data_IF_392130896911
#
_entry.id   IF_392130896911
#
_cell.length_a   1.000
_cell.length_b   1.000
_cell.length_c   1.000
_cell.angle_alpha   90.00
_cell.angle_beta   90.00
_cell.angle_gamma   90.00
#
_symmetry.space_group_name_H-M   'P 1'
#
loop_
_entity.id
_entity.type
_entity.pdbx_description
1 polymer ?
#
# COMPACT_ATOMS: atom_id res chain seq x y z
N UNK A 1 36.21 13.43 -13.69
CA UNK A 1 34.69 13.76 -13.83
C UNK A 1 34.58 13.46 -12.11
N UNK A 2 33.33 13.65 -11.92
CA UNK A 2 32.85 13.21 -10.33
C UNK A 2 32.54 11.70 -10.45
N UNK A 3 32.35 11.04 -9.68
CA UNK A 3 31.56 9.75 -9.88
C UNK A 3 29.83 9.97 -10.22
N UNK A 4 29.20 10.76 -9.36
CA UNK A 4 27.83 11.19 -9.52
C UNK A 4 27.80 11.42 -11.38
N UNK A 5 28.82 11.87 -11.91
CA UNK A 5 28.56 12.60 -13.48
C UNK A 5 28.48 11.25 -14.64
N UNK A 6 29.51 9.99 -13.65
CA UNK A 6 29.65 8.54 -14.39
C UNK A 6 27.89 8.39 -13.81
N UNK A 7 27.66 8.32 -13.00
CA UNK A 7 26.27 7.17 -13.16
C UNK A 7 24.89 8.19 -13.60
N UNK A 8 24.76 9.77 -13.69
CA UNK A 8 24.24 10.51 -14.75
C UNK A 8 24.32 9.85 -16.04
N UNK A 9 25.80 9.66 -16.51
CA UNK A 9 25.54 9.13 -18.16
C UNK A 9 25.51 7.40 -18.21
N UNK A 10 25.66 6.67 -17.03
CA UNK A 10 24.90 5.58 -17.64
C UNK A 10 23.59 5.82 -17.51
N UNK A 11 22.87 6.09 -16.27
CA UNK A 11 21.22 6.40 -16.76
C UNK A 11 20.89 6.59 -17.82
N UNK A 12 21.44 7.26 -18.39
CA UNK A 12 20.95 8.33 -19.75
C UNK A 12 21.54 8.03 -20.93
N UNK A 13 22.57 7.00 -20.82
CA UNK A 13 23.00 6.20 -22.36
C UNK A 13 22.09 4.83 -22.02
N UNK A 14 21.31 4.51 -20.60
CA UNK A 14 20.46 3.59 -20.64
C UNK A 14 21.18 2.11 -19.94
N UNK A 15 22.36 2.29 -19.10
CA UNK A 15 22.36 1.63 -18.67
C UNK A 15 21.74 0.87 -17.84
N UNK A 16 20.90 1.30 -16.87
CA UNK A 16 19.77 0.83 -16.01
C UNK A 16 18.13 0.41 -17.01
N UNK A 17 18.35 0.52 -17.86
CA UNK A 17 17.00 0.15 -19.08
C UNK A 17 16.40 -1.19 -18.44
N UNK A 18 17.54 -2.40 -18.45
CA UNK A 18 17.04 -3.84 -18.51
C UNK A 18 15.79 -3.51 -16.85
N UNK A 19 16.74 -3.01 -15.71
CA UNK A 19 16.16 -2.71 -14.62
C UNK A 19 14.84 -1.77 -14.60
N UNK A 20 14.75 -1.06 -15.34
CA UNK A 20 13.80 0.24 -15.64
C UNK A 20 12.37 -0.58 -16.08
N UNK A 21 13.12 -1.33 -17.63
CA UNK A 21 11.99 -1.86 -17.82
C UNK A 21 11.56 -2.89 -16.83
N UNK A 22 12.04 -3.93 -16.13
CA UNK A 22 11.19 -4.12 -15.41
C UNK A 22 10.27 -3.60 -14.45
N UNK A 23 10.77 -2.51 -13.89
CA UNK A 23 9.80 -2.10 -12.60
C UNK A 23 8.81 -1.48 -13.43
N UNK A 24 8.63 -0.85 -14.49
CA UNK A 24 8.07 0.33 -15.61
C UNK A 24 7.10 0.14 -17.00
N UNK A 25 7.87 -0.93 -17.46
CA UNK A 25 7.68 -1.16 -18.56
C UNK A 25 8.55 -0.55 -19.93
N UNK A 26 8.74 -0.81 -20.77
CA UNK A 26 9.62 -0.72 -21.51
C UNK A 26 9.05 0.77 -21.99
N UNK A 27 7.39 1.13 -22.73
CA UNK A 27 7.28 2.20 -23.12
C UNK A 27 7.33 3.56 -22.01
N UNK A 28 7.72 3.05 -20.97
CA UNK A 28 7.76 4.26 -19.87
C UNK A 28 9.71 4.99 -19.97
N UNK A 29 10.29 4.21 -20.34
CA UNK A 29 11.79 4.24 -20.20
C UNK A 29 12.36 5.85 -20.46
N UNK A 30 11.98 6.32 -21.25
CA UNK A 30 12.20 8.22 -21.42
C UNK A 30 12.05 8.47 -20.26
N UNK A 31 10.83 8.39 -20.10
CA UNK A 31 9.92 9.63 -19.06
C UNK A 31 10.85 8.88 -17.55
N UNK A 32 11.34 7.61 -17.06
CA UNK A 32 11.99 7.21 -16.03
C UNK A 32 13.34 7.37 -15.96
N UNK A 33 13.94 7.73 -17.33
CA UNK A 33 15.50 7.72 -17.23
C UNK A 33 15.25 9.26 -17.11
N UNK A 34 14.74 10.51 -17.65
CA UNK A 34 14.28 11.99 -16.90
C UNK A 34 14.41 12.35 -15.22
N UNK A 35 13.31 11.01 -14.88
CA UNK A 35 13.03 11.43 -13.64
C UNK A 35 14.22 10.48 -12.67
N UNK A 36 14.63 9.99 -13.04
CA UNK A 36 15.79 9.45 -12.47
C UNK A 36 16.97 10.22 -12.18
N UNK A 37 17.16 10.79 -13.48
CA UNK A 37 18.20 12.00 -13.87
C UNK A 37 18.18 13.37 -12.69
N UNK A 38 17.22 13.37 -12.54
CA UNK A 38 16.53 14.59 -11.83
C UNK A 38 16.30 14.41 -10.95
N UNK A 39 16.76 13.11 -10.09
CA UNK A 39 16.55 12.65 -8.47
C UNK A 39 17.75 13.08 -8.38
N UNK A 40 18.91 12.59 -9.18
CA UNK A 40 20.54 12.62 -8.87
C UNK A 40 20.95 14.26 -8.76
N UNK A 41 20.71 14.67 -9.52
CA UNK A 41 20.40 16.45 -9.97
C UNK A 41 20.33 17.19 -8.32
N UNK A 42 19.25 17.01 -7.65
CA UNK A 42 18.38 17.27 -6.38
C UNK A 42 19.17 16.86 -5.32
N UNK A 43 19.26 15.22 -5.14
CA UNK A 43 20.08 14.56 -4.80
C UNK A 43 22.09 15.36 -4.66
N UNK A 44 22.53 15.67 -5.47
CA UNK A 44 24.20 16.33 -6.02
C UNK A 44 23.98 18.04 -5.32
N UNK A 45 22.86 18.68 -5.50
CA UNK A 45 22.61 20.09 -4.74
C UNK A 45 22.58 20.32 -3.59
N UNK A 46 22.10 18.60 -2.97
CA UNK A 46 21.76 19.21 -1.01
C UNK A 46 22.91 18.53 -0.47
N UNK A 47 23.60 17.02 -1.03
CA UNK A 47 24.60 16.71 -0.76
C UNK A 47 26.20 16.21 -1.65
N UNK A 48 26.61 17.44 -2.31
CA UNK A 48 27.64 17.63 -3.07
C UNK A 48 28.82 17.10 -2.40
N UNK A 49 28.46 16.80 -1.21
CA UNK A 49 30.50 16.30 -0.47
C UNK A 49 29.98 14.59 -0.27
N UNK A 50 28.89 14.04 -0.76
CA UNK A 50 28.50 13.17 -0.04
C UNK A 50 29.21 12.03 -1.16
N UNK A 51 29.54 10.55 -1.12
CA UNK A 51 29.66 9.68 -2.15
C UNK A 51 28.97 9.32 -3.52
N UNK A 52 29.39 8.29 -4.15
CA UNK A 52 28.61 7.95 -5.31
C UNK A 52 27.29 7.33 -4.49
N UNK A 53 26.16 7.67 -4.95
CA UNK A 53 24.89 7.36 -4.31
C UNK A 53 24.57 5.88 -4.89
N UNK A 54 23.78 4.91 -4.19
CA UNK A 54 23.36 4.11 -4.93
C UNK A 54 21.77 4.30 -4.96
N UNK A 55 21.28 3.53 -6.23
CA UNK A 55 19.82 4.07 -6.09
C UNK A 55 18.60 3.01 -5.52
N UNK A 56 17.44 3.39 -5.44
CA UNK A 56 16.41 2.35 -4.74
C UNK A 56 14.79 2.89 -5.21
N UNK A 57 14.21 2.01 -5.31
CA UNK A 57 13.19 2.32 -5.17
C UNK A 57 11.68 1.12 -4.46
N UNK A 58 10.80 1.61 -4.24
CA UNK A 58 10.08 0.79 -3.27
C UNK A 58 8.43 1.16 -3.99
N UNK A 59 7.13 0.29 -4.81
CA UNK A 59 6.25 0.84 -4.79
C UNK A 59 5.40 1.50 -3.97
N UNK A 60 4.06 2.28 -4.47
CA UNK A 60 2.70 2.33 -3.66
C UNK A 60 2.31 0.90 -3.80
N UNK A 61 0.87 0.32 -3.30
CA UNK A 61 0.25 -0.93 -3.34
C UNK A 61 -1.52 -0.64 -3.66
N UNK A 62 -1.76 -1.37 -4.51
CA UNK A 62 -3.19 -1.47 -4.57
C UNK A 62 -4.04 -2.74 -3.90
N UNK A 63 -5.03 -2.59 -2.68
CA UNK A 63 -5.95 -3.35 -2.21
C UNK A 63 -7.01 -4.23 -3.17
N UNK A 64 -6.41 -5.50 -3.94
CA UNK A 64 -7.49 -6.46 -4.58
C UNK A 64 -8.80 -6.70 -4.26
N UNK A 65 -8.21 -7.18 -2.51
CA UNK A 65 -9.30 -7.81 -2.09
C UNK A 65 -9.07 -8.26 -0.57
N UNK A 66 -9.91 -7.97 0.10
CA UNK A 66 -10.03 -8.69 1.77
C UNK A 66 -9.92 -7.12 2.35
N UNK A 67 -10.98 -6.84 2.39
CA UNK A 67 -11.18 -5.53 2.61
C UNK A 67 -11.74 -5.47 4.49
N UNK A 68 -10.64 -4.99 5.28
CA UNK A 68 -10.22 -4.79 6.65
C UNK A 68 -10.46 -6.13 7.28
N UNK A 69 -10.01 -7.61 6.63
CA UNK A 69 -10.40 -9.06 6.95
C UNK A 69 -8.82 -8.92 7.47
N UNK A 70 -7.52 -8.02 7.09
CA UNK A 70 -6.32 -8.24 7.75
C UNK A 70 -6.45 -7.94 9.37
N UNK A 71 -7.42 -7.21 10.01
CA UNK A 71 -7.19 -6.84 10.86
C UNK A 71 -7.92 -7.39 11.77
N UNK A 72 -8.70 -8.59 11.54
CA UNK A 72 -9.11 -9.84 11.77
C UNK A 72 -8.38 -11.08 11.83
N UNK A 73 -7.23 -11.33 11.48
CA UNK A 73 -6.72 -12.05 11.18
C UNK A 73 -6.90 -12.97 9.59
N UNK A 74 -7.35 -12.22 8.98
CA UNK A 74 -8.27 -12.55 7.24
C UNK A 74 -7.30 -13.14 6.75
N UNK A 75 -7.56 -13.06 5.09
CA UNK A 75 -6.73 -13.31 4.26
C UNK A 75 -7.31 -11.83 3.00
N UNK A 76 -5.78 -11.62 2.77
CA UNK A 76 -6.07 -10.28 1.46
C UNK A 76 -5.77 -10.92 0.35
N UNK A 77 -5.97 -10.29 -0.59
CA UNK A 77 -5.22 -10.17 -2.18
C UNK A 77 -5.09 -8.78 -2.41
N UNK A 78 -3.81 -8.34 -2.54
CA UNK A 78 -2.99 -7.41 -3.07
C UNK A 78 -1.98 -7.10 -4.03
N UNK A 79 -1.51 -5.89 -4.52
CA UNK A 79 -0.17 -5.84 -5.28
C UNK A 79 0.16 -4.70 -5.42
N UNK A 80 1.79 -5.10 -5.65
CA UNK A 80 2.64 -3.76 -5.99
C UNK A 80 2.02 -2.91 -7.48
N UNK A 81 2.32 -1.62 -7.65
CA UNK A 81 1.68 -1.21 -8.55
C UNK A 81 3.04 0.01 -9.29
N UNK A 82 3.33 0.10 -10.87
CA UNK A 82 4.27 0.67 -11.24
C UNK A 82 4.28 2.38 -10.65
N UNK A 83 3.50 2.76 -9.78
CA UNK A 83 3.80 3.85 -9.35
C UNK A 83 4.86 3.64 -7.86
N UNK A 84 5.89 4.85 -7.53
CA UNK A 84 7.07 4.57 -6.51
C UNK A 84 7.14 6.00 -5.69
N UNK A 85 8.06 5.82 -4.50
CA UNK A 85 9.01 6.31 -4.65
C UNK A 85 10.47 5.87 -4.66
N UNK A 86 11.49 6.84 -5.36
CA UNK A 86 12.51 6.55 -5.99
C UNK A 86 13.75 6.97 -4.81
N UNK A 87 14.67 6.64 -4.49
CA UNK A 87 15.88 7.44 -3.63
C UNK A 87 17.37 7.05 -4.26
N UNK A 88 18.23 8.07 -3.96
CA UNK A 88 19.73 8.23 -4.10
C UNK A 88 19.90 7.95 -2.28
N UNK A 89 20.70 7.37 -2.57
CA UNK A 89 21.53 7.17 -0.94
C UNK A 89 23.10 6.87 -0.94
N UNK A 90 23.35 7.37 -0.33
CA UNK A 90 25.52 7.59 -0.18
C UNK A 90 25.62 7.46 1.63
N UNK A 91 26.89 6.73 1.85
CA UNK A 91 27.37 7.51 3.12
C UNK A 91 27.62 8.30 3.55
N UNK A 92 27.59 8.76 4.30
CA UNK A 92 28.17 9.88 5.37
C UNK A 92 29.23 9.73 6.33
N UNK A 93 29.82 10.90 6.94
CA UNK A 93 31.09 10.35 8.12
C UNK A 93 30.02 11.38 9.33
N UNK A 94 29.16 11.90 9.43
CA UNK A 94 28.14 12.53 10.60
C UNK A 94 27.78 11.38 11.40
N UNK A 95 27.74 10.35 11.47
CA UNK A 95 26.69 9.18 12.05
C UNK A 95 25.35 9.91 12.05
N UNK A 96 24.71 10.45 11.07
CA UNK A 96 23.48 10.71 11.57
C UNK A 96 22.94 10.58 10.10
N UNK A 97 21.62 9.45 10.02
CA UNK A 97 20.51 9.17 8.50
C UNK A 97 19.99 10.54 8.77
N UNK A 98 20.00 11.44 7.31
CA UNK A 98 19.66 12.70 6.68
C UNK A 98 19.37 12.31 5.91
N UNK A 99 17.59 12.36 5.48
CA UNK A 99 16.15 12.23 4.58
C UNK A 99 16.01 13.85 4.76
N UNK A 100 16.30 13.93 2.92
CA UNK A 100 15.44 14.74 2.02
C UNK A 100 14.28 14.16 1.18
N UNK A 101 13.46 14.27 1.80
CA UNK A 101 11.77 14.24 0.45
C UNK A 101 11.75 15.47 -0.45
N UNK A 102 11.30 15.01 -1.87
CA UNK A 102 11.00 16.45 -2.43
C UNK A 102 9.87 17.02 -1.75
N UNK A 103 9.87 18.58 -1.47
CA UNK A 103 8.98 19.26 -1.21
C UNK A 103 8.82 18.84 0.80
N UNK A 104 9.79 18.26 1.10
CA UNK A 104 9.68 18.74 2.56
C UNK A 104 10.92 19.52 3.19
N UNK A 105 11.21 19.42 4.74
CA UNK A 105 12.15 19.92 5.22
C UNK A 105 13.13 19.00 5.32
N UNK A 106 14.32 19.02 5.78
CA UNK A 106 15.49 17.86 5.80
C UNK A 106 15.30 17.14 7.32
N UNK A 107 14.82 15.78 7.25
CA UNK A 107 14.88 15.20 8.48
C UNK A 107 16.27 14.82 8.89
N UNK A 108 16.87 14.66 10.20
CA UNK A 108 18.17 14.63 10.65
C UNK A 108 17.83 13.69 11.77
N UNK A 109 18.53 12.11 11.94
CA UNK A 109 18.16 11.50 12.76
C UNK A 109 19.65 10.93 13.39
N UNK A 110 20.06 11.10 15.19
CA UNK A 110 21.05 10.90 15.66
C UNK A 110 21.32 9.10 15.76
N UNK A 111 21.84 8.61 14.86
CA UNK A 111 22.13 7.27 15.04
C UNK A 111 22.75 6.71 16.43
N UNK A 112 22.87 7.61 17.66
CA UNK A 112 23.47 7.58 18.94
C UNK A 112 22.14 7.05 19.65
N UNK A 113 21.02 7.63 19.67
CA UNK A 113 20.10 7.44 20.12
C UNK A 113 18.62 7.46 19.35
N UNK A 114 18.26 6.14 18.96
CA UNK A 114 17.17 5.74 18.92
C UNK A 114 15.91 4.82 19.55
N UNK A 115 16.27 5.69 21.26
CA UNK A 115 14.54 5.61 21.49
C UNK A 115 13.57 6.40 21.04
N UNK A 116 12.03 5.37 21.03
CA UNK A 116 11.20 6.24 20.68
C UNK A 116 11.17 7.69 21.89
N UNK A 117 10.26 8.33 20.94
CA UNK A 117 9.92 9.85 21.49
C UNK A 117 8.64 10.20 21.02
N UNK A 118 8.09 10.42 22.51
CA UNK A 118 6.31 10.66 21.99
C UNK A 118 6.07 12.31 21.45
N UNK A 119 7.38 13.25 21.54
CA UNK A 119 7.06 14.47 20.78
C UNK A 119 6.90 14.26 19.20
N UNK A 120 7.76 12.97 18.91
CA UNK A 120 7.81 12.57 17.55
C UNK A 120 6.81 11.91 16.79
N UNK A 121 5.67 11.57 17.39
CA UNK A 121 4.41 10.65 17.04
C UNK A 121 3.76 11.66 15.93
N UNK A 122 3.73 10.82 15.24
CA UNK A 122 2.99 11.32 13.90
C UNK A 122 3.97 12.10 12.72
N UNK A 123 5.27 11.99 13.30
CA UNK A 123 6.48 12.71 12.26
C UNK A 123 7.13 11.47 11.21
N UNK A 124 7.94 12.30 10.13
CA UNK A 124 8.74 11.42 9.26
C UNK A 124 9.82 11.00 10.71
N UNK A 125 10.30 11.61 11.33
CA UNK A 125 11.29 11.20 12.47
C UNK A 125 10.89 10.27 13.40
N UNK A 126 9.86 10.08 13.62
CA UNK A 126 9.53 8.92 14.30
C UNK A 126 10.12 7.51 13.30
N UNK A 127 9.28 7.80 12.24
CA UNK A 127 9.34 6.46 11.47
C UNK A 127 10.79 5.81 10.99
N UNK A 128 11.58 7.29 10.77
CA UNK A 128 13.60 6.56 10.50
C UNK A 128 13.51 6.00 11.66
N UNK A 129 13.10 6.62 12.87
CA UNK A 129 13.99 6.47 14.04
C UNK A 129 13.40 4.68 14.29
N UNK A 130 12.44 4.63 14.02
CA UNK A 130 11.98 3.12 14.58
C UNK A 130 12.52 2.20 13.08
N UNK A 131 12.79 2.65 12.37
CA UNK A 131 13.39 1.48 11.21
C UNK A 131 15.11 1.50 11.10
N UNK A 132 15.59 2.43 12.52
CA UNK A 132 16.80 2.39 12.23
C UNK A 132 17.06 1.13 13.56
N UNK A 133 16.31 1.92 14.75
CA UNK A 133 16.19 0.91 15.78
C UNK A 133 15.97 -0.79 15.43
N UNK A 134 15.05 -0.82 14.72
CA UNK A 134 14.43 -2.20 14.06
C UNK A 134 15.99 -2.82 13.53
N UNK A 135 16.24 -2.22 12.38
CA UNK A 135 17.35 -2.91 11.73
C UNK A 135 18.98 -2.64 12.97
N UNK A 136 19.00 -2.29 13.99
CA UNK A 136 20.08 -2.13 14.54
C UNK A 136 19.81 -3.42 15.29
N UNK A 137 18.82 -3.65 16.22
CA UNK A 137 17.79 -4.90 16.92
C UNK A 137 18.47 -6.30 16.21
N UNK A 138 18.73 -6.17 14.75
CA UNK A 138 18.65 -7.45 14.02
C UNK A 138 19.71 -6.93 13.21
N UNK A 139 21.20 -6.41 14.15
CA UNK A 139 22.42 -6.65 13.88
C UNK A 139 23.01 -5.44 12.82
N UNK A 140 22.14 -5.00 12.18
CA UNK A 140 22.45 -3.83 11.38
C UNK A 140 24.20 -3.26 11.96
N UNK A 141 24.72 -2.37 11.45
CA UNK A 141 26.28 -1.43 11.73
C UNK A 141 25.59 -0.42 11.28
N UNK A 142 24.80 0.33 11.79
CA UNK A 142 24.40 1.38 11.24
C UNK A 142 25.24 2.77 11.20
N UNK A 143 25.59 3.49 10.36
CA UNK A 143 26.87 4.55 9.92
C UNK A 143 25.79 5.89 9.27
N UNK A 144 26.30 6.63 9.29
CA UNK A 144 26.35 7.91 8.47
C UNK A 144 25.41 7.87 7.36
N UNK A 145 24.58 8.34 6.81
CA UNK A 145 23.42 8.20 5.68
C UNK A 145 23.19 8.65 4.85
N UNK A 146 22.98 10.10 3.67
CA UNK A 146 22.71 10.41 3.21
C UNK A 146 21.95 10.17 2.33
N UNK A 147 20.48 10.46 2.06
CA UNK A 147 19.30 10.06 0.99
C UNK A 147 18.35 11.19 0.67
N UNK A 148 18.28 11.07 -0.65
CA UNK A 148 17.19 11.91 -1.42
C UNK A 148 15.87 11.06 -2.09
N UNK A 149 14.98 11.84 -1.65
CA UNK A 149 13.83 10.77 -2.13
C UNK A 149 13.03 11.57 -2.88
N UNK A 150 12.46 11.16 -4.00
CA UNK A 150 10.97 11.52 -4.84
C UNK A 150 9.96 10.48 -5.24
N UNK A 151 8.72 11.27 -5.06
CA UNK A 151 7.92 10.48 -5.23
C UNK A 151 6.77 10.94 -6.23
N UNK A 152 6.33 9.60 -7.01
CA UNK A 152 5.34 9.48 -8.09
C UNK A 152 4.06 9.44 -7.25
N UNK A 153 4.20 8.42 -6.00
CA UNK A 153 2.99 7.77 -5.21
C UNK A 153 1.97 9.22 -4.62
N UNK A 154 0.82 9.44 -5.00
CA UNK A 154 -0.27 10.54 -4.92
C UNK A 154 -0.09 10.63 -3.11
N UNK A 155 -0.15 11.58 -2.69
CA UNK A 155 -0.91 11.67 -1.33
C UNK A 155 -2.72 11.29 -1.36
N UNK A 156 -2.80 10.88 -0.37
CA UNK A 156 -4.56 10.50 -0.15
C UNK A 156 -5.28 9.58 -1.33
N UNK A 157 -4.01 9.19 -2.23
CA UNK A 157 -4.62 8.18 -3.49
C UNK A 157 -5.21 6.52 -3.33
N UNK A 158 -4.78 6.54 -1.81
CA UNK A 158 -5.67 4.86 -1.74
C UNK A 158 -4.17 3.92 -2.01
N UNK A 159 -2.77 4.55 -2.49
CA UNK A 159 -2.13 3.63 -2.86
C UNK A 159 -0.61 3.16 -1.69
N UNK A 160 -1.19 4.17 -0.59
CA UNK A 160 -0.27 3.57 0.47
C UNK A 160 1.07 4.52 0.41
N UNK A 161 1.44 5.52 0.36
CA UNK A 161 2.64 6.49 0.41
C UNK A 161 3.32 6.03 1.33
N UNK A 162 3.13 6.18 2.73
CA UNK A 162 3.14 5.79 4.00
C UNK A 162 4.28 4.21 3.78
N UNK A 163 3.55 3.20 3.71
CA UNK A 163 4.29 2.26 3.23
C UNK A 163 4.91 2.19 2.05
N UNK A 164 5.29 2.75 1.03
CA UNK A 164 6.19 3.14 0.13
C UNK A 164 7.20 3.27 0.52
N UNK A 165 6.86 4.52 1.57
CA UNK A 165 8.47 5.31 2.07
C UNK A 165 9.15 4.50 3.40
N UNK A 166 8.27 3.79 4.13
CA UNK A 166 8.96 2.60 5.38
C UNK A 166 10.00 1.78 4.48
N UNK A 167 8.74 0.89 3.39
CA UNK A 167 9.84 -0.06 2.50
C UNK A 167 11.23 0.48 1.73
N UNK A 168 10.90 1.84 1.30
CA UNK A 168 12.60 2.10 0.60
C UNK A 168 13.23 2.50 1.39
N UNK A 169 12.96 2.73 2.60
CA UNK A 169 14.32 3.24 4.16
C UNK A 169 14.58 2.10 4.20
N UNK A 170 13.68 0.77 4.63
CA UNK A 170 13.90 -0.17 4.64
C UNK A 170 14.77 -1.09 4.28
N UNK A 171 14.56 -0.78 2.66
CA UNK A 171 15.81 -2.03 1.81
C UNK A 171 16.72 -0.58 1.38
N UNK A 172 16.57 0.57 1.79
CA UNK A 172 18.56 1.34 1.61
C UNK A 172 18.70 0.46 3.45
N UNK A 173 18.03 0.48 4.23
CA UNK A 173 19.17 0.08 5.70
C UNK A 173 19.49 -1.25 5.24
N UNK A 174 18.92 -1.96 4.84
CA UNK A 174 19.14 -3.39 4.39
C UNK A 174 20.54 -3.88 3.49
N UNK A 175 20.47 -3.24 2.57
CA UNK A 175 21.18 -2.73 1.10
C UNK A 175 22.72 -2.37 1.94
N UNK A 176 22.38 -0.98 2.75
CA UNK A 176 23.67 -0.25 2.92
C UNK A 176 24.33 -1.26 4.26
N UNK A 177 23.11 -1.50 5.47
CA UNK A 177 24.20 -1.88 6.94
C UNK A 177 23.88 -3.71 7.19
N UNK A 178 23.12 -4.07 6.55
CA UNK A 178 23.08 -5.94 6.79
C UNK A 178 23.32 -6.40 6.20
N UNK A 179 25.09 -7.22 6.76
CA UNK A 179 25.82 -7.88 6.27
C UNK A 179 24.71 -9.51 5.61
N UNK A 180 24.19 -10.05 6.00
CA UNK A 180 22.95 -11.45 6.08
C UNK A 180 22.02 -9.89 5.39
N UNK A 181 20.95 -10.16 4.49
CA UNK A 181 20.24 -9.21 4.04
C UNK A 181 18.86 -9.96 4.27
N UNK A 182 18.10 -9.37 5.17
CA UNK A 182 16.84 -9.70 5.79
C UNK A 182 15.75 -9.79 4.63
N UNK A 183 15.09 -10.46 4.68
CA UNK A 183 14.00 -10.67 3.58
C UNK A 183 12.77 -9.63 3.49
N UNK A 184 12.23 -9.61 2.70
CA UNK A 184 11.29 -8.43 2.00
C UNK A 184 9.84 -8.61 3.27
N UNK A 185 9.67 -9.65 3.29
CA UNK A 185 8.56 -10.12 4.23
C UNK A 185 9.37 -9.60 5.86
N UNK A 186 10.47 -9.26 5.88
CA UNK A 186 11.01 -8.90 7.57
C UNK A 186 10.90 -7.47 7.42
N UNK A 187 11.13 -6.91 6.18
CA UNK A 187 11.09 -5.76 5.81
C UNK A 187 9.92 -5.02 5.78
N UNK A 188 9.04 -5.63 5.45
CA UNK A 188 7.79 -5.32 5.79
C UNK A 188 7.19 -5.08 7.18
N UNK A 189 7.54 -6.56 8.17
CA UNK A 189 6.81 -6.22 9.40
C UNK A 189 7.71 -5.72 10.60
N UNK A 190 8.86 -4.29 9.76
CA UNK A 190 9.87 -3.98 10.03
C UNK A 190 9.26 -2.52 10.24
N UNK A 191 8.64 -2.09 8.75
CA UNK A 191 8.11 -0.85 8.73
C UNK A 191 6.74 -0.87 9.75
N UNK A 192 5.96 -1.84 9.28
CA UNK A 192 4.83 -2.08 10.31
C UNK A 192 4.82 -1.91 11.61
N UNK A 193 6.09 -2.39 12.32
CA UNK A 193 6.58 -2.37 14.10
C UNK A 193 6.88 -0.90 14.14
N UNK A 194 8.04 -0.05 12.90
CA UNK A 194 7.72 1.11 13.42
C UNK A 194 6.51 2.25 13.24
N UNK A 195 5.42 1.83 12.49
CA UNK A 195 4.84 2.82 12.27
C UNK A 195 3.58 2.71 13.54
N UNK A 196 3.67 1.22 14.10
CA UNK A 196 3.32 1.06 15.07
C UNK A 196 3.33 1.62 16.70
N UNK A 197 4.68 1.60 16.75
CA UNK A 197 5.62 1.48 18.28
C UNK A 197 5.95 2.77 17.85
N UNK A 198 6.50 4.00 16.96
CA UNK A 198 7.43 5.17 17.15
C UNK A 198 6.21 5.99 16.56
N UNK A 199 6.36 5.75 15.35
CA UNK A 199 5.23 6.65 14.89
C UNK A 199 3.75 6.74 15.89
N UNK A 200 2.83 5.99 16.96
CA UNK A 200 2.10 5.62 17.50
C UNK A 200 0.51 5.16 16.72
N UNK A 201 0.54 5.17 15.28
CA UNK A 201 -0.67 4.19 14.38
C UNK A 201 -1.05 3.39 14.20
N UNK A 202 -1.68 2.57 14.61
CA UNK A 202 -1.95 0.86 14.40
C UNK A 202 -2.62 0.89 13.15
N UNK A 203 -2.06 0.33 12.73
CA UNK A 203 -1.75 -0.36 11.10
C UNK A 203 -1.83 -1.81 11.25
N UNK A 204 -2.60 -2.11 9.95
CA UNK A 204 -2.16 -3.65 9.38
C UNK A 204 -0.73 -4.01 8.88
N UNK A 205 -0.50 -5.24 8.30
CA UNK A 205 0.39 -5.33 7.75
C UNK A 205 0.26 -5.69 6.21
N UNK A 206 -0.85 -5.50 5.02
CA UNK A 206 -1.01 -5.94 3.88
C UNK A 206 0.09 -4.34 2.91
N UNK A 207 -0.25 -3.42 3.30
CA UNK A 207 0.54 -2.34 2.72
C UNK A 207 2.34 -2.75 2.49
N UNK A 208 2.74 -2.56 3.76
CA UNK A 208 4.19 -2.84 3.83
C UNK A 208 4.52 -4.16 3.17
N UNK A 209 3.76 -5.17 2.96
CA UNK A 209 3.65 -6.62 2.61
C UNK A 209 3.67 -5.78 0.97
N UNK A 210 2.56 -5.94 0.41
CA UNK A 210 2.37 -5.53 -0.74
C UNK A 210 3.57 -4.90 -1.65
N UNK A 211 4.06 -3.85 -0.93
CA UNK A 211 5.44 -2.93 -1.58
C UNK A 211 6.37 -3.46 -1.35
N UNK A 212 6.59 -4.58 -0.21
CA UNK A 212 8.19 -4.94 -0.22
C UNK A 212 8.23 -6.33 -0.87
N UNK A 213 7.30 -7.41 -1.15
CA UNK A 213 7.38 -8.57 -1.53
C UNK A 213 7.47 -8.20 -3.59
N UNK A 214 6.75 -7.42 -4.20
CA UNK A 214 6.08 -6.88 -5.27
C UNK A 214 5.13 -7.90 -5.78
N UNK A 215 4.83 -7.90 -6.93
CA UNK A 215 3.73 -8.96 -8.01
C UNK A 215 2.19 -8.87 -7.46
N UNK A 216 1.75 -9.44 -7.73
CA UNK A 216 0.25 -9.40 -7.22
C UNK A 216 0.56 -10.81 -6.36
N UNK A 217 0.25 -10.60 -3.99
CA UNK A 217 0.54 -11.49 -3.31
C UNK A 217 -0.89 -11.95 -2.94
N UNK A 218 -1.47 -13.31 -2.33
CA UNK A 218 -2.08 -12.98 -1.76
C UNK A 218 -1.55 -13.09 0.20
N UNK A 219 -2.17 -13.45 0.86
CA UNK A 219 -1.48 -13.44 2.39
C UNK A 219 -2.73 -13.57 3.33
N UNK A 220 -2.42 -14.68 4.10
CA UNK A 220 -3.38 -15.77 5.04
C UNK A 220 -2.47 -15.12 6.22
N UNK A 221 -3.23 -14.14 7.19
CA UNK A 221 -2.49 -13.41 8.57
C UNK A 221 -3.17 -14.50 9.46
N UNK A 222 -3.34 -15.66 9.47
CA UNK A 222 -3.99 -16.37 10.59
C UNK A 222 -2.88 -16.73 11.39
N UNK A 223 -1.43 -16.74 11.70
CA UNK A 223 -0.63 -15.96 12.46
C UNK A 223 -0.28 -14.91 11.58
N UNK A 224 -0.42 -14.09 12.47
CA UNK A 224 0.38 -12.25 11.90
C UNK A 224 2.11 -12.08 12.23
N UNK A 225 2.14 -12.79 13.19
CA UNK A 225 3.49 -13.17 13.54
C UNK A 225 4.68 -13.92 12.06
N UNK A 226 3.68 -14.77 11.75
CA UNK A 226 4.33 -15.70 10.66
C UNK A 226 3.49 -15.78 9.16
N UNK A 227 2.77 -14.35 8.75
CA UNK A 227 1.70 -14.71 7.79
C UNK A 227 2.24 -15.52 6.70
N UNK A 228 1.07 -16.35 6.16
CA UNK A 228 1.16 -17.29 5.23
C UNK A 228 1.40 -16.31 3.54
N UNK A 229 2.49 -15.58 2.83
CA UNK A 229 2.29 -14.92 1.55
C UNK A 229 2.51 -15.94 0.29
N UNK A 230 1.84 -16.15 -0.66
CA UNK A 230 1.89 -16.84 -1.74
C UNK A 230 1.64 -16.17 -2.93
N UNK A 231 2.64 -15.62 -4.05
CA UNK A 231 2.52 -14.95 -4.85
C UNK A 231 1.51 -15.33 -6.31
N UNK A 232 0.37 -14.45 -6.61
CA UNK A 232 -0.51 -15.04 -7.87
C UNK A 232 0.45 -14.29 -9.00
N UNK A 233 0.04 -15.78 -9.61
CA UNK A 233 0.86 -15.07 -11.08
C UNK A 233 0.20 -14.90 -12.22
N UNK A 234 -0.54 -14.01 -12.11
CA UNK A 234 -1.76 -12.89 -12.84
C UNK A 234 -0.72 -12.14 -13.65
N UNK A 235 -1.52 -11.94 -15.10
CA UNK A 235 -1.02 -10.25 -15.82
C UNK A 235 -2.55 -9.81 -16.48
N UNK A 236 -2.93 -8.71 -15.65
CA UNK A 236 -3.96 -8.78 -16.17
C UNK A 236 -4.23 -8.07 -17.87
N UNK A 237 -3.17 -7.07 -18.08
CA UNK A 237 -3.23 -6.82 -19.32
C UNK A 237 -3.32 -7.72 -20.41
N UNK A 238 -2.74 -9.23 -20.36
CA UNK A 238 -2.86 -10.23 -21.07
C UNK A 238 -4.25 -10.36 -20.96
N UNK A 239 -5.37 -10.39 -19.84
CA UNK A 239 -6.50 -10.92 -19.45
C UNK A 239 -7.67 -9.87 -20.06
N UNK A 240 -6.97 -8.42 -21.04
CA UNK A 240 -7.88 -7.81 -21.31
C UNK A 240 -8.33 -6.60 -20.83
N UNK A 241 -7.86 -6.57 -18.99
CA UNK A 241 -8.10 -5.71 -17.93
C UNK A 241 -7.02 -4.95 -18.00
N UNK A 242 -7.81 -3.42 -17.76
CA UNK A 242 -6.75 -2.07 -17.09
C UNK A 242 -7.21 -2.43 -15.58
N UNK A 243 -6.23 -1.96 -15.03
CA UNK A 243 -6.64 -1.65 -13.26
C UNK A 243 -6.67 0.11 -13.10
N UNK A 244 -7.98 0.03 -12.98
CA UNK A 244 -7.97 1.90 -12.54
C UNK A 244 -8.07 2.35 -11.22
N UNK A 245 -7.21 3.35 -10.82
CA UNK A 245 -7.39 4.10 -9.39
C UNK A 245 -8.41 5.31 -9.61
N UNK A 246 -9.34 5.53 -9.05
CA UNK A 246 -10.34 6.50 -9.12
C UNK A 246 -10.37 7.61 -8.12
N UNK A 247 -9.55 8.55 -7.96
CA UNK A 247 -9.54 9.66 -6.77
C UNK A 247 -10.79 10.04 -7.02
N UNK A 248 -11.72 10.06 -5.82
CA UNK A 248 -13.03 10.48 -5.33
C UNK A 248 -12.73 12.00 -5.24
N UNK A 249 -11.65 12.53 -4.84
CA UNK A 249 -11.98 13.88 -4.06
C UNK A 249 -12.47 14.21 -2.55
N UNK A 250 -12.63 12.99 -1.79
CA UNK A 250 -13.11 12.92 -0.84
C UNK A 250 -11.64 13.03 0.21
N UNK A 251 -11.39 14.43 0.89
CA UNK A 251 -10.56 14.19 2.26
C UNK A 251 -10.91 13.13 3.14
N UNK A 252 -9.77 12.58 3.71
CA UNK A 252 -9.65 12.14 4.55
C UNK A 252 -9.64 12.63 5.87
N UNK A 253 -9.42 13.88 6.10
CA UNK A 253 -9.41 14.74 7.44
C UNK A 253 -10.94 14.52 8.67
N UNK A 254 -10.50 14.43 10.03
CA UNK A 254 -11.94 14.25 10.73
C UNK A 254 -11.89 12.51 10.24
N UNK A 255 -11.54 11.37 9.87
CA UNK A 255 -12.29 10.17 9.42
C UNK A 255 -12.01 9.31 10.09
N UNK A 256 -10.73 9.54 11.07
CA UNK A 256 -9.71 8.90 12.06
C UNK A 256 -11.00 7.74 12.58
N UNK A 257 -11.80 8.70 13.55
CA UNK A 257 -12.76 7.51 14.57
C UNK A 257 -13.63 6.20 13.47
N UNK A 258 -13.65 6.95 12.57
CA UNK A 258 -14.81 5.66 11.99
C UNK A 258 -13.81 4.65 11.30
N UNK A 259 -12.53 4.85 10.93
CA UNK A 259 -11.78 3.51 10.36
C UNK A 259 -11.28 2.92 11.62
N UNK A 260 -11.18 3.76 13.14
CA UNK A 260 -10.48 3.02 14.08
C UNK A 260 -12.18 2.02 14.51
N UNK A 261 -13.45 2.32 13.97
CA UNK A 261 -14.20 1.70 14.77
C UNK A 261 -14.46 0.54 13.87
N UNK A 262 -14.23 0.37 12.94
CA UNK A 262 -14.14 -1.51 11.97
C UNK A 262 -13.62 -2.06 12.93
N UNK A 263 -12.17 -2.16 12.97
CA UNK A 263 -11.57 -3.30 13.86
C UNK A 263 -12.22 -3.44 15.14
N UNK A 264 -12.13 -2.31 15.62
CA UNK A 264 -13.23 -2.23 17.47
C UNK A 264 -14.31 -2.91 17.31
N UNK A 265 -15.29 -2.66 16.80
CA UNK A 265 -16.41 -2.88 16.69
C UNK A 265 -16.48 -4.69 15.91
N UNK A 266 -15.55 -5.17 14.89
CA UNK A 266 -15.64 -6.29 14.83
C UNK A 266 -14.74 -7.33 16.08
N UNK A 267 -13.98 -7.07 16.84
CA UNK A 267 -13.23 -7.73 17.87
C UNK A 267 -14.28 -8.03 18.86
N UNK A 268 -14.90 -6.84 19.32
CA UNK A 268 -16.34 -6.83 20.23
C UNK A 268 -17.42 -7.72 19.97
N UNK A 269 -17.25 -8.40 18.50
CA UNK A 269 -18.15 -8.95 18.37
C UNK A 269 -17.60 -10.70 18.85
N UNK A 270 -16.47 -10.81 18.14
CA UNK A 270 -15.46 -11.60 18.44
C UNK A 270 -15.39 -12.28 19.64
N UNK A 271 -14.78 -11.28 20.74
CA UNK A 271 -15.39 -11.03 22.36
C UNK A 271 -16.38 -11.78 22.89
N UNK A 272 -17.58 -11.58 22.20
CA UNK A 272 -18.81 -12.00 22.50
C UNK A 272 -19.08 -13.66 22.28
N UNK A 273 -18.04 -14.09 21.18
CA UNK A 273 -18.36 -15.52 20.95
C UNK A 273 -17.07 -16.12 21.31
N UNK A 274 -16.31 -15.40 22.34
CA UNK A 274 -15.35 -16.27 23.07
C UNK A 274 -13.86 -15.97 22.11
N UNK A 275 -13.56 -15.12 20.99
CA UNK A 275 -12.33 -15.25 20.22
C UNK A 275 -11.89 -13.96 20.10
N UNK A 276 -10.63 -13.65 20.04
CA UNK A 276 -9.75 -12.28 19.99
C UNK A 276 -9.85 -11.38 18.92
N UNK A 277 -10.23 -11.97 18.00
CA UNK A 277 -10.55 -11.59 16.27
C UNK A 277 -11.34 -12.26 15.69
N UNK A 278 -12.37 -12.13 14.87
CA UNK A 278 -13.30 -13.07 13.99
C UNK A 278 -12.25 -14.11 13.27
N UNK A 279 -11.50 -14.44 13.20
CA UNK A 279 -10.94 -15.61 12.72
C UNK A 279 -11.06 -16.96 13.54
N UNK A 280 -10.60 -15.95 14.84
CA UNK A 280 -10.52 -17.50 16.01
C UNK A 280 -11.79 -17.80 16.39
N UNK A 281 -12.94 -17.45 16.00
CA UNK A 281 -14.52 -17.95 15.62
C UNK A 281 -15.23 -18.70 14.69
N UNK A 282 -15.32 -19.88 14.71
CA UNK A 282 -16.04 -20.48 13.73
C UNK A 282 -17.22 -19.90 13.43
N UNK A 283 -17.80 -19.72 12.16
CA UNK A 283 -19.18 -18.82 11.19
C UNK A 283 -20.17 -18.98 12.54
N UNK A 284 -20.49 -20.75 12.65
CA UNK A 284 -21.96 -21.13 13.23
C UNK A 284 -21.79 -20.92 14.58
N UNK A 285 -20.31 -20.49 15.06
CA UNK A 285 -20.33 -19.75 16.61
C UNK A 285 -21.04 -18.53 16.36
N UNK A 286 -20.53 -17.73 15.45
CA UNK A 286 -21.27 -16.62 15.58
C UNK A 286 -22.23 -16.42 15.15
N UNK A 287 -23.10 -16.97 14.28
CA UNK A 287 -24.63 -16.82 13.84
C UNK A 287 -25.16 -17.94 15.58
N UNK A 288 -25.15 -18.80 15.96
CA UNK A 288 -25.57 -19.06 17.80
C UNK A 288 -25.88 -17.70 18.53
N UNK A 289 -24.79 -17.60 18.53
CA UNK A 289 -24.74 -15.92 19.39
C UNK A 289 -25.06 -14.78 18.52
N UNK A 290 -25.83 -14.83 17.62
CA UNK A 290 -26.16 -14.01 16.80
C UNK A 290 -27.33 -12.76 17.84
N UNK A 291 -28.28 -13.66 18.59
CA UNK A 291 -28.66 -12.60 19.39
C UNK A 291 -28.17 -11.95 20.60
N UNK A 292 -26.82 -12.31 21.09
CA UNK A 292 -26.31 -11.72 22.11
C UNK A 292 -25.38 -10.69 21.63
N UNK A 293 -25.10 -10.75 20.65
CA UNK A 293 -23.95 -10.39 19.51
C UNK A 293 -24.58 -8.81 19.27
N UNK A 294 -26.14 -9.09 19.00
CA UNK A 294 -26.72 -7.77 18.50
C UNK A 294 -26.38 -6.93 19.58
N UNK A 295 -27.56 -7.48 20.84
CA UNK A 295 -27.89 -6.91 21.90
C UNK A 295 -26.50 -6.19 22.90
N UNK A 296 -25.21 -6.37 22.75
CA UNK A 296 -23.96 -6.24 23.16
C UNK A 296 -23.41 -5.53 22.49
N UNK A 297 -23.15 -5.82 21.21
CA UNK A 297 -22.26 -4.79 20.12
C UNK A 297 -23.03 -4.04 18.91
N UNK A 298 -24.41 -4.28 19.07
CA UNK A 298 -25.16 -3.61 17.95
C UNK A 298 -24.98 -3.98 16.91
N UNK A 299 -25.94 -3.42 15.53
CA UNK A 299 -26.24 -4.26 14.22
C UNK A 299 -25.25 -3.69 13.39
N UNK A 300 -24.65 -2.55 13.73
CA UNK A 300 -23.18 -2.41 12.63
C UNK A 300 -22.04 -3.13 13.11
N UNK A 301 -22.17 -3.73 14.39
CA UNK A 301 -20.89 -4.29 14.48
C UNK A 301 -20.81 -5.46 13.89
N UNK A 302 -22.29 -6.27 14.28
CA UNK A 302 -22.73 -7.32 13.50
C UNK A 302 -22.99 -8.02 12.05
N UNK A 303 -23.39 -6.38 11.15
CA UNK A 303 -22.98 -6.56 10.24
C UNK A 303 -21.53 -6.51 9.18
N UNK A 304 -20.80 -5.69 10.17
CA UNK A 304 -19.46 -5.67 10.12
C UNK A 304 -18.41 -7.04 9.57
N UNK A 305 -19.01 -7.91 10.85
CA UNK A 305 -18.83 -9.49 11.46
C UNK A 305 -18.81 -10.10 10.10
N UNK A 306 -20.34 -10.01 9.31
CA UNK A 306 -20.92 -10.96 8.24
C UNK A 306 -19.53 -10.85 7.37
N UNK A 307 -19.47 -8.94 6.85
CA UNK A 307 -19.08 -8.73 5.49
C UNK A 307 -17.16 -9.66 6.11
N UNK A 308 -16.54 -9.57 7.07
CA UNK A 308 -15.34 -9.55 7.30
C UNK A 308 -15.27 -11.50 7.13
N UNK A 309 -16.31 -12.58 7.51
CA UNK A 309 -16.24 -14.01 7.24
C UNK A 309 -16.54 -14.43 5.63
N UNK A 310 -17.63 -12.98 5.03
CA UNK A 310 -17.84 -13.67 3.59
C UNK A 310 -16.84 -13.16 2.78
N UNK A 311 -15.86 -12.17 3.01
CA UNK A 311 -14.90 -11.35 2.73
C UNK A 311 -13.62 -12.36 2.22
N UNK A 312 -13.21 -12.78 4.10
CA UNK A 312 -12.10 -13.89 3.90
C UNK A 312 -12.39 -15.15 3.32
N UNK A 313 -13.18 -15.51 2.85
CA UNK A 313 -13.93 -16.84 1.80
C UNK A 313 -13.45 -16.21 0.45
N UNK A 314 -14.55 -15.30 -0.31
CA UNK A 314 -14.07 -14.54 -0.87
C UNK A 314 -12.65 -14.50 -1.45
N UNK A 315 -11.82 -14.29 -0.83
CA UNK A 315 -10.60 -13.54 -1.80
C UNK A 315 -9.62 -15.19 -1.39
N UNK A 316 -10.46 -16.41 -1.08
CA UNK A 316 -9.55 -17.66 -1.30
C UNK A 316 -10.15 -18.24 -2.75
N UNK A 317 -11.68 -17.65 -2.40
CA UNK A 317 -11.86 -18.23 -4.00
C UNK A 317 -11.68 -16.87 -5.72
N UNK A 318 -11.09 -15.74 -5.22
CA UNK A 318 -10.56 -15.13 -6.33
C UNK A 318 -9.34 -15.61 -6.82
N UNK A 319 -8.52 -15.93 -5.75
CA UNK A 319 -6.99 -16.58 -5.78
C UNK A 319 -7.53 -17.84 -6.45
N UNK A 320 -8.46 -18.55 -6.36
CA UNK A 320 -8.43 -19.71 -7.02
C UNK A 320 -9.17 -19.19 -8.70
N UNK A 321 -9.98 -18.29 -9.23
CA UNK A 321 -10.12 -17.81 -10.18
C UNK A 321 -9.22 -17.35 -11.06
N UNK A 322 -8.20 -16.95 -10.02
CA UNK A 322 -7.11 -16.18 -11.13
C UNK A 322 -6.10 -17.48 -11.51
N UNK A 323 -6.02 -18.40 -10.37
CA UNK A 323 -5.12 -19.27 -11.04
C UNK A 323 -5.67 -20.03 -12.20
N UNK A 324 -6.94 -20.13 -12.49
CA UNK A 324 -7.90 -20.93 -13.24
C UNK A 324 -7.66 -20.11 -14.43
N UNK A 325 -7.63 -19.19 -15.06
CA UNK A 325 -7.65 -18.05 -15.81
C UNK A 325 -9.11 -17.53 -15.90
N UNK A 326 -10.19 -18.16 -14.47
CA UNK A 326 -11.68 -17.20 -14.99
C UNK A 326 -11.59 -16.12 -14.57
N UNK A 327 -11.55 -15.00 -15.26
CA UNK A 327 -11.78 -13.65 -14.84
C UNK A 327 -12.83 -13.06 -14.91
N UNK A 328 -14.30 -13.85 -15.56
CA UNK A 328 -15.25 -13.46 -15.32
C UNK A 328 -15.64 -13.51 -14.09
N UNK A 329 -15.38 -15.03 -13.59
CA UNK A 329 -15.99 -15.31 -11.42
C UNK A 329 -15.19 -14.58 -10.41
N UNK A 330 -13.70 -14.08 -11.02
CA UNK A 330 -13.04 -13.34 -10.62
C UNK A 330 -14.01 -11.76 -10.67
N UNK A 331 -13.85 -11.35 -11.50
CA UNK A 331 -14.76 -9.77 -11.38
C UNK A 331 -16.11 -9.81 -11.15
N UNK A 332 -16.87 -11.07 -11.37
CA UNK A 332 -17.92 -11.44 -10.21
C UNK A 332 -18.01 -11.04 -8.65
N UNK A 333 -16.41 -12.00 -8.12
CA UNK A 333 -16.04 -11.88 -6.40
C UNK A 333 -15.44 -10.59 -6.04
N UNK A 334 -15.04 -9.68 -7.50
CA UNK A 334 -14.88 -8.12 -6.93
C UNK A 334 -15.77 -7.68 -6.77
N UNK A 335 -16.69 -7.16 -7.85
CA UNK A 335 -18.37 -6.35 -7.61
C UNK A 335 -18.85 -7.11 -6.16
N UNK A 336 -18.96 -8.37 -5.58
CA UNK A 336 -19.68 -8.89 -4.74
C UNK A 336 -18.59 -8.34 -3.13
N UNK A 337 -17.53 -7.99 -3.42
CA UNK A 337 -16.93 -7.81 -2.30
C UNK A 337 -17.03 -6.14 -2.23
N UNK A 338 -17.26 -5.52 -3.12
CA UNK A 338 -17.79 -4.03 -3.28
C UNK A 338 -18.99 -3.66 -2.76
N UNK A 339 -20.05 -4.60 -3.18
CA UNK A 339 -21.32 -4.85 -2.57
C UNK A 339 -21.70 -4.80 -0.63
N UNK A 340 -20.45 -5.87 -0.65
CA UNK A 340 -20.65 -6.01 0.96
C UNK A 340 -19.45 -5.06 1.52
N UNK A 341 -18.99 -4.37 1.11
CA UNK A 341 -18.45 -3.11 1.86
C UNK A 341 -19.06 -2.35 1.68
N UNK A 342 -20.01 -2.01 0.90
CA UNK A 342 -21.17 -0.66 0.80
C UNK A 342 -22.40 -1.35 1.94
N UNK A 343 -22.68 -2.67 1.75
CA UNK A 343 -23.79 -2.98 2.42
C UNK A 343 -23.53 -3.35 4.09
N UNK A 344 -22.77 -4.05 4.28
CA UNK A 344 -22.08 -4.75 5.46
C UNK A 344 -21.29 -3.79 6.46
N UNK A 345 -20.01 -3.38 5.65
CA UNK A 345 -18.75 -3.00 6.50
C UNK A 345 -19.08 -1.86 6.73
N UNK A 346 -19.75 -1.26 5.44
CA UNK A 346 -20.64 0.22 5.65
C UNK A 346 -19.30 1.16 5.57
N UNK A 347 -18.17 1.06 4.91
CA UNK A 347 -17.42 2.08 4.71
C UNK A 347 -17.37 2.62 2.97
N UNK A 348 -18.59 2.84 3.19
CA UNK A 348 -18.56 3.73 1.88
C UNK A 348 -18.59 5.33 1.72
N UNK A 349 -19.82 5.35 2.66
CA UNK A 349 -20.14 6.90 3.27
C UNK A 349 -20.18 6.65 4.66
N UNK A 350 -19.17 8.10 5.49
CA UNK A 350 -19.28 8.04 6.58
C UNK A 350 -20.66 8.17 7.32
N UNK A 351 -20.63 7.66 8.53
CA UNK A 351 -21.76 7.79 9.44
C UNK A 351 -22.80 9.20 9.58
N UNK A 352 -23.57 10.04 9.36
CA UNK A 352 -23.83 11.15 9.44
C UNK A 352 -23.91 11.85 8.06
N UNK A 353 -23.00 11.19 7.10
CA UNK A 353 -22.59 12.05 5.98
C UNK A 353 -23.94 12.28 4.89
N UNK A 354 -24.25 13.25 4.56
CA UNK A 354 -25.57 13.70 3.18
C UNK A 354 -25.38 14.11 2.07
N UNK A 355 -24.66 15.43 2.24
CA UNK A 355 -24.15 16.08 1.26
C UNK A 355 -22.62 15.60 0.51
N UNK A 356 -22.13 15.44 1.08
CA UNK A 356 -20.38 14.28 0.66
C UNK A 356 -20.38 12.91 0.84
N UNK A 357 -20.86 12.27 -0.48
CA UNK A 357 -20.93 11.12 -0.86
C UNK A 357 -19.88 11.05 -1.76
N UNK A 358 -18.63 11.27 -2.06
CA UNK A 358 -17.83 11.48 -3.44
C UNK A 358 -17.30 9.83 -3.76
N UNK A 359 -17.22 9.21 -2.80
CA UNK A 359 -16.74 7.86 -3.03
C UNK A 359 -18.34 6.96 -3.47
N UNK A 360 -19.01 7.00 -2.62
CA UNK A 360 -20.44 6.59 -3.26
C UNK A 360 -21.16 7.26 -4.73
N UNK A 361 -20.58 7.94 -5.26
CA UNK A 361 -20.67 9.16 -6.52
C UNK A 361 -19.61 8.42 -7.72
N UNK A 362 -18.42 8.20 -6.88
CA UNK A 362 -17.76 7.70 -8.20
C UNK A 362 -18.14 6.09 -8.51
N UNK A 363 -18.37 5.30 -7.41
CA UNK A 363 -18.59 3.87 -7.53
C UNK A 363 -19.79 4.03 -8.56
N UNK A 364 -20.94 4.75 -8.58
CA UNK A 364 -22.10 4.96 -9.29
C UNK A 364 -22.06 5.12 -10.65
N UNK A 365 -20.99 6.16 -10.93
CA UNK A 365 -20.64 6.30 -12.27
C UNK A 365 -19.79 5.49 -12.72
N UNK A 366 -18.71 4.91 -11.92
CA UNK A 366 -17.87 3.86 -12.72
C UNK A 366 -18.38 2.74 -13.02
N UNK A 367 -19.65 1.94 -12.21
CA UNK A 367 -20.50 1.32 -12.61
C UNK A 367 -21.38 1.20 -13.92
N UNK A 368 -22.05 2.49 -14.16
CA UNK A 368 -22.78 3.04 -14.75
C UNK A 368 -22.15 3.15 -16.32
N UNK A 369 -20.76 3.51 -16.44
CA UNK A 369 -20.13 3.60 -17.70
C UNK A 369 -19.63 2.02 -17.54
N UNK A 370 -19.23 1.07 -16.87
CA UNK A 370 -18.84 -0.02 -17.30
C UNK A 370 -20.13 -0.81 -18.14
N UNK A 371 -21.47 -0.89 -17.51
CA UNK A 371 -22.43 -1.25 -17.44
C UNK A 371 -22.30 -2.96 -16.65
N UNK A 372 -22.42 -3.75 -17.73
CA UNK A 372 -22.43 -5.44 -16.77
C UNK A 372 -20.91 -5.80 -16.92
N UNK A 373 -19.78 -4.86 -17.71
CA UNK A 373 -18.93 -5.26 -17.82
C UNK A 373 -17.77 -5.07 -16.81
N UNK A 374 -16.50 -5.50 -16.45
CA UNK A 374 -15.28 -5.15 -15.51
C UNK A 374 -15.78 -5.14 -13.97
N UNK A 375 -15.31 -4.35 -12.91
CA UNK A 375 -15.64 -4.45 -12.02
C UNK A 375 -15.53 -3.14 -10.65
N UNK A 376 -15.78 -3.15 -10.33
CA UNK A 376 -15.71 -1.48 -9.44
C UNK A 376 -16.25 -1.86 -8.11
N UNK A 377 -14.57 -1.56 -7.04
CA UNK A 377 -15.39 -1.71 -5.55
C UNK A 377 -14.75 -0.37 -4.80
N UNK A 378 -14.83 -0.06 -3.64
CA UNK A 378 -14.46 0.59 -2.69
C UNK A 378 -12.81 0.17 -2.88
N UNK A 379 -11.43 1.44 -2.60
CA UNK A 379 -10.41 0.51 -2.24
C UNK A 379 -9.61 1.03 -0.99
N UNK A 380 -9.06 0.59 -0.29
CA UNK A 380 -8.33 0.54 0.45
C UNK A 380 -9.54 0.67 1.91
N UNK A 381 -8.86 1.44 3.08
CA UNK A 381 -9.84 1.57 3.96
C UNK A 381 -11.44 2.44 4.11
N UNK A 382 -11.73 2.92 2.90
CA UNK A 382 -12.91 3.34 2.64
C UNK A 382 -13.23 4.83 3.02
N UNK A 383 -14.35 5.29 3.29
CA UNK A 383 -15.05 6.55 3.81
C UNK A 383 -14.82 7.84 3.02
N UNK A 384 -13.07 7.56 2.33
CA UNK A 384 -12.53 8.41 1.14
C UNK A 384 -11.91 8.10 0.72
N UNK A 385 -10.99 8.83 -0.31
CA UNK A 385 -9.77 8.55 -1.39
C UNK A 385 -10.58 8.02 -2.33
N UNK A 386 -10.01 6.81 -2.91
CA UNK A 386 -10.38 6.01 -3.68
C UNK A 386 -10.82 5.01 -4.03
N UNK A 387 -11.64 4.85 -5.32
CA UNK A 387 -12.72 3.49 -5.78
C UNK A 387 -11.72 2.55 -7.02
N UNK A 388 -11.68 1.23 -6.49
CA UNK A 388 -10.62 0.39 -7.82
C UNK A 388 -11.84 0.15 -8.76
N UNK A 389 -11.25 0.24 -10.05
CA UNK A 389 -12.06 -0.31 -11.12
C UNK A 389 -11.03 -1.25 -12.00
N UNK A 390 -11.58 -2.64 -12.37
CA UNK A 390 -11.06 -3.46 -13.24
C UNK A 390 -12.33 -2.59 -14.60
N UNK A 391 -11.03 -2.78 -15.70
CA UNK A 391 -11.58 -1.87 -17.05
C UNK A 391 -11.55 -3.16 -17.99
N UNK A 392 -12.41 -3.34 -19.16
CA UNK A 392 -11.61 -3.93 -20.31
C UNK A 392 -11.36 -3.21 -21.30
N UNK A 393 -10.10 -3.37 -21.50
CA UNK A 393 -8.85 -2.36 -22.28
C UNK A 393 -9.80 -1.52 -23.34
N UNK A 394 -10.37 -2.18 -23.75
CA UNK A 394 -11.42 -1.75 -25.35
C UNK A 394 -12.44 -0.49 -24.86
N UNK A 395 -12.42 -0.84 -23.40
CA UNK A 395 -13.53 0.46 -22.99
C UNK A 395 -12.77 1.68 -22.38
N UNK A 396 -11.24 1.46 -21.82
CA UNK A 396 -10.48 1.93 -21.37
C UNK A 396 -10.25 3.54 -21.40
N UNK A 397 -10.00 4.04 -22.81
CA UNK A 397 -10.20 5.48 -23.16
C UNK A 397 -11.33 6.40 -22.89
N UNK A 398 -12.50 5.85 -23.27
CA UNK A 398 -13.81 6.08 -22.65
C UNK A 398 -14.22 6.16 -21.71
N UNK A 399 -13.83 4.53 -20.93
CA UNK A 399 -14.60 5.01 -19.00
C UNK A 399 -13.36 5.90 -18.46
N UNK A 400 -11.81 6.24 -19.09
CA UNK A 400 -11.12 7.04 -18.71
C UNK A 400 -11.99 8.57 -18.67
N UNK A 401 -11.83 8.85 -19.89
CA UNK A 401 -12.63 10.42 -20.51
C UNK A 401 -13.71 10.71 -19.54
N UNK A 402 -14.60 9.20 -19.39
CA UNK A 402 -15.67 9.75 -18.63
C UNK A 402 -15.94 9.72 -17.42
N UNK A 403 -15.05 9.13 -16.33
CA UNK A 403 -14.79 9.42 -15.33
C UNK A 403 -13.94 10.66 -15.41
N UNK A 404 -13.14 11.26 -16.09
CA UNK A 404 -12.23 12.84 -15.07
C UNK A 404 -13.25 13.96 -15.90
N UNK A 405 -14.17 13.60 -16.58
CA UNK A 405 -15.11 14.22 -16.73
C UNK A 405 -16.12 14.60 -15.80
N UNK A 406 -16.39 14.23 -14.59
CA UNK A 406 -16.71 13.73 -13.22
C UNK A 406 -15.77 13.87 -12.24
N UNK A 407 -14.78 13.45 -12.31
CA UNK A 407 -14.14 13.95 -11.34
C UNK A 407 -12.86 14.47 -11.07
N UNK A 408 -12.83 15.13 -12.59
CA UNK A 408 -11.65 16.31 -12.97
C UNK A 408 -10.49 15.53 -13.50
N UNK A 409 -10.03 16.33 -14.38
CA UNK A 409 -8.52 16.04 -14.79
C UNK A 409 -7.70 15.31 -14.03
N UNK A 410 -6.97 13.93 -14.35
CA UNK A 410 -5.75 13.52 -13.75
C UNK A 410 -6.27 12.43 -12.62
N UNK A 411 -7.97 12.41 -12.52
CA UNK A 411 -7.92 11.91 -11.00
C UNK A 411 -8.60 9.77 -11.51
N UNK A 412 -8.32 9.64 -12.86
CA UNK A 412 -8.49 8.05 -13.20
C UNK A 412 -6.87 7.80 -13.71
N UNK A 413 -6.33 7.06 -12.36
CA UNK A 413 -4.40 6.47 -12.47
C UNK A 413 -4.94 4.79 -12.86
N UNK A 414 -4.34 5.01 -14.25
CA UNK A 414 -4.42 3.65 -14.94
C UNK A 414 -3.20 3.08 -14.38
N UNK A 415 -3.35 1.66 -13.49
CA UNK A 415 -2.16 0.76 -12.89
C UNK A 415 -1.94 0.09 -13.61
N UNK A 416 -0.70 -0.74 -13.66
CA UNK A 416 0.37 -1.85 -13.79
C UNK A 416 0.85 -2.48 -12.97
N UNK A 417 0.53 -3.85 -12.43
CA UNK A 417 1.37 -4.54 -11.88
C UNK A 417 2.75 -4.37 -11.40
N UNK A 418 3.87 -4.19 -10.80
CA UNK A 418 4.82 -4.16 -10.49
C UNK A 418 5.10 -5.62 -10.36
N UNK A 419 6.11 -6.17 -10.65
CA UNK A 419 7.09 -7.59 -10.46
C UNK A 419 7.86 -7.48 -9.44
N UNK A 420 8.30 -6.33 -8.99
CA UNK A 420 9.27 -6.24 -8.04
C UNK A 420 8.65 -5.18 -6.59
N UNK A 421 8.92 -5.70 -5.29
CA UNK A 421 8.81 -4.91 -4.44
C UNK A 421 9.58 -3.56 -4.37
N UNK A 422 10.14 -3.84 -2.97
CA UNK A 422 11.34 -2.58 -2.65
C UNK A 422 12.43 -3.51 -3.55
N UNK A 423 13.03 -2.34 -4.53
CA UNK A 423 14.34 -2.73 -5.28
C UNK A 423 15.40 -1.66 -4.86
N UNK A 424 16.82 -2.39 -5.69
CA UNK A 424 18.16 -1.82 -5.39
C UNK A 424 18.13 -1.56 -7.16
N UNK A 425 18.60 -0.43 -7.61
CA UNK A 425 19.26 -0.36 -8.96
C UNK A 425 20.49 -0.78 -9.31
#
# INVERSE_FOLDING_TARGET
MSNISCLFDTISSGGFDRAMTTLYGEQNLPHQRERWCRLLEQYNELFADSDTPRLFSAPGRTEISGNHTDHQHGRVLAGSVNIDMIAAAAPNDKNQLRVQSEGYDLCVIDLNDLEARKEEENTTAALLRGECAAFTQRGAKLAGLDVYISSNVPKGSGVSSSAAFEVLIGVILNDCFMTEKVSPIAIAQIGQWAENVYFGKPCGLMDQMASSVGNIITIDFASPAKPVVEPVAVDFSKAGLALCILDSGADHADLTDEYAAIPAECRAVAAVCGGEVLRDVPFETFLAKLPECRRQCGDRAVLRAFHVYADNDRVAKQVAALHDGDFDTFLCLVNESGRSSWEYLQNVIPAGYKEHQEVGVTIAAAKHLLGDKGAVRVHGGGFAGTVQAFVPVEMLDEFKAGMEAILGEGRCHVLSIRPEGGAVL
#
